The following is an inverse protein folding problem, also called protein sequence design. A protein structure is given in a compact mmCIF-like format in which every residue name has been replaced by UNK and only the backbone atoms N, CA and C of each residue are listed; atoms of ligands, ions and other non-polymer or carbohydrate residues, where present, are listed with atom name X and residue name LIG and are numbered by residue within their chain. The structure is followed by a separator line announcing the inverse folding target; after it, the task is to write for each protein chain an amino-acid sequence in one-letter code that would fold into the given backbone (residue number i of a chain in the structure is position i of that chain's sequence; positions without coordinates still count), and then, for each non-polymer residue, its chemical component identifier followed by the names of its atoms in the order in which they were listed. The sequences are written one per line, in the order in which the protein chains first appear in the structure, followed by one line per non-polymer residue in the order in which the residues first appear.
data_IF_765993234152
#
_entry.id   IF_765993234152
#
_cell.length_a   1.000
_cell.length_b   1.000
_cell.length_c   1.000
_cell.angle_alpha   90.00
_cell.angle_beta   90.00
_cell.angle_gamma   90.00
#
_symmetry.space_group_name_H-M   'P 1'
#
loop_
_entity.id
_entity.type
_entity.pdbx_description
1 polymer ?
#
# COMPACT_ATOMS: atom_id res chain seq x y z
N UNK A 1 11.83 11.25 -11.60
CA UNK A 1 13.28 11.49 -12.96
C UNK A 1 14.58 11.93 -12.02
N UNK A 2 14.36 12.93 -10.99
CA UNK A 2 15.75 13.14 -10.06
C UNK A 2 16.17 12.09 -9.25
N UNK A 3 14.86 11.60 -8.51
CA UNK A 3 15.09 10.66 -7.48
C UNK A 3 15.67 8.85 -8.13
N UNK A 4 15.63 8.96 -9.38
CA UNK A 4 16.17 7.80 -9.89
C UNK A 4 15.27 6.79 -9.52
N UNK A 5 14.03 7.19 -9.51
CA UNK A 5 12.64 6.00 -9.33
C UNK A 5 12.56 5.46 -10.49
N UNK A 6 12.96 3.29 -10.49
CA UNK A 6 12.44 2.81 -11.55
C UNK A 6 11.00 2.20 -12.08
N UNK A 7 10.46 2.18 -11.14
CA UNK A 7 8.67 1.85 -10.99
C UNK A 7 7.82 3.52 -10.84
N UNK A 8 7.03 3.20 -11.13
CA UNK A 8 5.40 3.87 -10.60
C UNK A 8 4.34 3.53 -10.23
N UNK A 9 3.43 3.45 -9.27
CA UNK A 9 2.24 2.86 -9.23
C UNK A 9 0.90 4.06 -9.31
N UNK A 10 -0.01 3.95 -10.84
CA UNK A 10 -1.36 4.25 -11.08
C UNK A 10 -2.15 4.40 -9.97
N UNK A 11 -3.09 5.04 -9.63
CA UNK A 11 -3.69 5.20 -8.47
C UNK A 11 -5.01 5.09 -9.35
N UNK A 12 -6.28 4.45 -8.36
CA UNK A 12 -7.57 4.46 -8.59
C UNK A 12 -8.29 5.33 -8.91
N UNK A 13 -7.57 6.89 -8.83
CA UNK A 13 -8.67 7.81 -9.01
C UNK A 13 -8.65 8.07 -10.28
N UNK A 14 -9.83 8.79 -11.06
CA UNK A 14 -10.49 9.71 -12.08
C UNK A 14 -9.22 11.12 -12.16
N UNK A 15 -9.28 11.08 -13.67
CA UNK A 15 -8.87 12.52 -13.94
C UNK A 15 -9.68 12.55 -15.43
N UNK A 16 -10.09 13.28 -15.43
CA UNK A 16 -11.51 13.88 -16.24
C UNK A 16 -12.08 12.72 -16.99
N UNK A 17 -12.91 11.93 -15.85
CA UNK A 17 -13.61 11.00 -16.04
C UNK A 17 -13.06 9.54 -16.65
N UNK A 18 -11.56 9.47 -16.04
CA UNK A 18 -11.13 8.35 -17.41
C UNK A 18 -10.29 7.71 -15.79
N UNK A 19 -10.19 6.37 -15.59
CA UNK A 19 -9.16 6.08 -14.52
C UNK A 19 -8.03 6.16 -14.78
N UNK A 20 -7.12 6.55 -13.56
CA UNK A 20 -5.56 6.71 -13.91
C UNK A 20 -4.52 5.61 -14.40
N UNK A 21 -4.96 4.49 -14.17
CA UNK A 21 -4.21 3.76 -15.18
C UNK A 21 -4.16 3.42 -16.45
N UNK A 22 -5.37 3.84 -16.89
CA UNK A 22 -6.03 3.84 -18.53
C UNK A 22 -5.63 5.51 -19.29
N UNK A 23 -5.34 6.49 -18.24
CA UNK A 23 -5.28 7.37 -19.27
C UNK A 23 -4.42 7.77 -19.77
N UNK A 24 -4.30 7.97 -21.08
CA UNK A 24 -3.08 8.07 -21.75
C UNK A 24 -2.68 9.51 -22.07
N UNK A 25 -3.77 10.44 -21.99
CA UNK A 25 -3.28 12.05 -21.68
C UNK A 25 -2.17 12.14 -20.28
N UNK A 26 -2.69 11.35 -19.35
CA UNK A 26 -2.21 11.60 -17.63
C UNK A 26 -0.54 10.35 -18.22
N UNK A 27 -0.60 9.14 -18.82
CA UNK A 27 0.44 8.74 -18.59
C UNK A 27 1.60 8.47 -19.68
N UNK A 28 0.56 8.76 -21.15
CA UNK A 28 1.08 8.95 -22.32
C UNK A 28 1.78 10.45 -22.15
N UNK A 29 1.09 11.12 -22.73
CA UNK A 29 1.67 12.84 -23.19
C UNK A 29 2.15 13.36 -22.30
N UNK A 30 1.58 13.43 -20.54
CA UNK A 30 2.65 14.05 -20.10
C UNK A 30 3.67 13.17 -19.29
N UNK A 31 3.53 12.04 -18.57
CA UNK A 31 4.72 10.88 -17.77
C UNK A 31 6.08 10.52 -18.53
N UNK A 32 5.40 10.25 -20.19
CA UNK A 32 6.05 9.71 -21.10
C UNK A 32 6.92 10.96 -21.66
N UNK A 33 6.09 11.56 -23.16
CA UNK A 33 6.47 12.26 -23.95
C UNK A 33 6.35 13.73 -22.82
N UNK A 34 6.61 14.42 -22.07
CA UNK A 34 6.86 15.61 -21.37
C UNK A 34 7.82 15.53 -20.15
N UNK A 35 7.50 14.47 -19.66
CA UNK A 35 8.69 14.51 -18.39
C UNK A 35 9.80 13.80 -18.62
N UNK A 36 9.64 12.54 -19.65
CA UNK A 36 10.83 11.73 -20.14
C UNK A 36 10.61 10.43 -19.20
N UNK A 37 9.74 10.03 -18.80
CA UNK A 37 9.87 9.03 -17.98
C UNK A 37 9.76 7.74 -18.73
N UNK A 38 10.78 7.05 -17.99
CA UNK A 38 10.91 5.69 -19.25
C UNK A 38 10.93 4.37 -18.14
N UNK A 39 10.98 4.61 -16.74
CA UNK A 39 10.55 3.42 -16.22
C UNK A 39 9.18 2.50 -16.11
N UNK A 40 9.05 1.95 -15.55
CA UNK A 40 7.83 0.82 -15.31
C UNK A 40 6.82 1.31 -14.99
N UNK A 41 5.56 1.60 -15.25
CA UNK A 41 4.16 1.65 -14.71
C UNK A 41 3.89 0.89 -14.05
N UNK A 42 3.35 0.78 -13.04
CA UNK A 42 2.83 -0.57 -12.15
C UNK A 42 0.78 -0.37 -12.15
N UNK A 43 -0.45 -1.20 -11.98
CA UNK A 43 -1.57 -0.48 -11.60
C UNK A 43 -1.73 -0.95 -9.74
N UNK A 44 -2.58 0.28 -8.86
CA UNK A 44 -3.10 -0.31 -8.38
C UNK A 44 -3.89 -1.83 -8.02
N UNK A 45 -4.46 -2.10 -7.03
CA UNK A 45 -5.13 -4.05 -7.37
C UNK A 45 -6.47 -3.36 -7.68
N UNK A 46 -7.04 -4.07 -8.68
CA UNK A 46 -8.23 -3.77 -9.52
C UNK A 46 -7.96 -2.38 -10.24
N UNK A 47 -7.15 -1.77 -10.31
CA UNK A 47 -7.43 -0.25 -10.83
C UNK A 47 -7.51 0.00 -12.54
N UNK A 48 -7.52 -1.33 -13.02
CA UNK A 48 -8.19 -1.50 -14.53
C UNK A 48 -9.37 -2.24 -14.84
N UNK A 49 -10.05 -1.11 -15.46
CA UNK A 49 -11.56 -1.58 -15.95
C UNK A 49 -11.46 -1.78 -17.57
N UNK A 50 -10.73 -0.86 -18.82
CA UNK A 50 -10.99 -1.45 -19.83
C UNK A 50 -9.97 -1.82 -20.61
N UNK A 51 -9.78 -3.26 -21.19
CA UNK A 51 -8.30 -4.18 -21.84
C UNK A 51 -8.17 -2.75 -22.86
N UNK A 52 -8.95 -2.34 -23.49
CA UNK A 52 -8.74 -1.01 -24.84
C UNK A 52 -7.56 0.25 -24.79
N UNK A 53 -8.19 0.55 -23.00
CA UNK A 53 -7.72 1.97 -23.11
C UNK A 53 -6.61 1.65 -21.83
N UNK A 54 -6.84 0.25 -21.42
CA UNK A 54 -5.03 -0.18 -20.60
C UNK A 54 -3.95 -0.69 -21.82
N UNK A 55 -4.31 -1.15 -23.09
CA UNK A 55 -3.63 -1.75 -23.75
C UNK A 55 -2.77 -0.41 -24.66
N UNK A 56 -3.59 0.35 -24.75
CA UNK A 56 -3.31 2.07 -25.72
C UNK A 56 -2.37 3.23 -24.36
N UNK A 57 -2.48 2.87 -23.37
CA UNK A 57 -1.75 3.39 -22.49
C UNK A 57 -0.89 3.09 -21.85
N UNK A 58 0.61 3.67 -21.66
CA UNK A 58 1.24 2.86 -20.92
C UNK A 58 1.66 2.38 -19.97
N UNK A 59 0.56 1.62 -19.10
CA UNK A 59 0.50 1.33 -18.28
C UNK A 59 1.48 -0.14 -18.39
N UNK A 60 2.48 -0.64 -17.73
CA UNK A 60 3.23 -1.88 -18.22
C UNK A 60 2.64 -3.15 -17.40
N UNK A 61 2.46 -2.94 -16.01
CA UNK A 61 1.65 -4.35 -15.63
C UNK A 61 0.50 -4.21 -14.81
N UNK A 62 -0.40 -4.78 -14.94
CA UNK A 62 -1.57 -4.99 -14.13
C UNK A 62 -1.28 -5.76 -12.80
N UNK A 63 -1.91 -5.08 -11.99
CA UNK A 63 -2.31 -5.81 -10.64
C UNK A 63 -3.51 -6.34 -10.28
N UNK A 64 -4.05 -7.46 -9.71
CA UNK A 64 -5.26 -7.47 -9.40
C UNK A 64 -5.23 -8.95 -7.79
N UNK A 65 -6.32 -9.13 -7.20
CA UNK A 65 -6.51 -10.15 -6.39
C UNK A 65 -7.22 -11.40 -6.77
N UNK A 66 -7.49 -11.58 -7.70
CA UNK A 66 -8.37 -12.66 -8.86
C UNK A 66 -6.85 -13.81 -9.40
N UNK A 67 -7.34 -14.85 -9.20
CA UNK A 67 -6.34 -15.48 -9.88
C UNK A 67 -6.90 -15.96 -11.11
N UNK A 68 -7.72 -15.40 -11.66
CA UNK A 68 -8.23 -15.94 -13.04
C UNK A 68 -7.57 -14.57 -14.16
N UNK A 69 -7.14 -15.38 -14.75
CA UNK A 69 -6.69 -14.48 -16.03
C UNK A 69 -7.73 -14.03 -17.07
N UNK A 70 -8.97 -14.67 -16.97
CA UNK A 70 -9.74 -13.78 -17.56
C UNK A 70 -10.70 -12.57 -17.42
N UNK A 71 -10.33 -12.20 -15.90
CA UNK A 71 -10.26 -11.27 -15.17
C UNK A 71 -9.23 -9.80 -15.25
N UNK A 72 -8.16 -10.57 -15.87
CA UNK A 72 -6.99 -9.03 -15.88
C UNK A 72 -7.56 -9.05 -17.60
N UNK A 73 -7.01 -7.73 -17.14
CA UNK A 73 -7.66 -6.61 -18.68
C UNK A 73 -6.37 -6.26 -19.26
N UNK A 74 -5.12 -7.13 -18.82
CA UNK A 74 -3.85 -7.31 -19.75
C UNK A 74 -3.50 -8.32 -19.73
N UNK A 75 -4.21 -9.75 -19.71
CA UNK A 75 -4.32 -11.11 -19.55
C UNK A 75 -4.73 -11.41 -20.70
N UNK A 76 -5.70 -12.83 -20.90
CA UNK A 76 -6.35 -13.62 -21.79
C UNK A 76 -7.54 -12.41 -22.58
N UNK A 77 -7.94 -11.22 -22.26
CA UNK A 77 -8.85 -10.03 -22.72
C UNK A 77 -8.26 -9.13 -23.88
N UNK A 78 -6.92 -8.82 -23.25
CA UNK A 78 -5.63 -8.29 -24.44
C UNK A 78 -5.37 -9.22 -25.37
N UNK A 79 -5.10 -10.46 -25.08
CA UNK A 79 -5.05 -11.40 -26.09
C UNK A 79 -6.02 -11.76 -27.25
N UNK A 80 -7.49 -11.70 -26.63
CA UNK A 80 -8.34 -11.88 -27.82
C UNK A 80 -8.45 -10.54 -28.68
N UNK A 81 -8.41 -9.28 -27.88
CA UNK A 81 -8.35 -8.28 -28.30
C UNK A 81 -7.22 -7.93 -29.68
N UNK A 82 -6.21 -8.45 -29.26
CA UNK A 82 -5.32 -8.59 -30.46
C UNK A 82 -5.68 -9.45 -31.38
N UNK A 83 -5.64 -10.70 -31.26
CA UNK A 83 -6.60 -11.36 -32.14
C UNK A 83 -7.62 -11.03 -33.09
N UNK A 84 -8.64 -10.36 -32.86
CA UNK A 84 -9.66 -9.22 -33.61
C UNK A 84 -9.08 -7.83 -33.67
N UNK A 85 -7.73 -7.13 -33.88
CA UNK A 85 -7.25 -5.98 -34.66
C UNK A 85 -7.85 -5.31 -33.61
N UNK A 86 -8.57 -5.47 -32.13
CA UNK A 86 -8.89 -4.55 -31.40
C UNK A 86 -7.59 -3.52 -30.52
N UNK A 87 -6.87 -4.32 -30.60
CA UNK A 87 -5.32 -3.80 -29.64
C UNK A 87 -3.92 -4.29 -30.84
N UNK A 88 -2.98 -3.53 -30.87
CA UNK A 88 -1.87 -3.51 -31.47
C UNK A 88 -1.41 -4.74 -30.80
N UNK A 89 -0.33 -5.67 -31.55
CA UNK A 89 1.19 -6.52 -30.73
C UNK A 89 2.09 -5.44 -30.06
N UNK A 90 2.25 -4.10 -30.69
CA UNK A 90 3.06 -2.96 -30.34
C UNK A 90 3.42 -2.49 -29.14
N UNK A 91 1.65 -2.39 -28.44
CA UNK A 91 1.41 -2.28 -27.41
C UNK A 91 1.98 -3.31 -25.79
N UNK A 92 2.09 -4.31 -26.81
CA UNK A 92 2.36 -5.25 -25.36
C UNK A 92 3.78 -5.11 -25.90
N UNK A 93 4.63 -5.32 -27.04
CA UNK A 93 5.87 -5.14 -27.22
C UNK A 93 6.54 -3.71 -26.27
N UNK A 94 6.07 -2.59 -25.99
CA UNK A 94 6.38 -1.47 -25.49
C UNK A 94 6.20 -1.56 -23.85
N UNK A 95 5.05 -2.55 -23.29
CA UNK A 95 4.92 -2.74 -21.92
C UNK A 95 6.20 -3.86 -21.64
N UNK A 96 5.83 -4.73 -22.22
CA UNK A 96 8.01 -5.78 -22.33
C UNK A 96 8.78 -5.13 -22.07
N UNK A 97 9.26 -4.30 -22.91
CA UNK A 97 10.52 -3.35 -23.21
C UNK A 97 10.42 -2.68 -21.87
N UNK A 98 9.64 -1.73 -21.18
CA UNK A 98 9.80 -1.39 -20.15
C UNK A 98 10.03 -2.02 -19.15
N UNK A 99 9.52 -3.06 -18.75
CA UNK A 99 9.83 -4.10 -17.78
C UNK A 99 11.48 -4.59 -17.89
N UNK A 100 11.62 -5.16 -19.09
CA UNK A 100 12.89 -5.44 -19.67
C UNK A 100 13.47 -4.77 -19.26
N UNK A 101 13.57 -3.42 -19.17
CA UNK A 101 14.52 -2.43 -19.27
C UNK A 101 14.54 -2.13 -17.54
N UNK A 102 14.10 -2.09 -17.03
CA UNK A 102 13.50 -2.27 -15.19
C UNK A 102 14.31 -3.36 -14.75
N UNK A 103 14.14 -4.46 -14.93
CA UNK A 103 14.87 -5.81 -15.18
C UNK A 103 16.50 -5.55 -15.24
N UNK A 104 17.19 -5.00 -16.53
CA UNK A 104 18.17 -4.40 -16.70
C UNK A 104 19.17 -3.69 -16.13
N UNK A 105 18.57 -2.41 -15.65
CA UNK A 105 18.83 -1.55 -15.01
C UNK A 105 19.01 -1.65 -13.29
N UNK A 106 18.30 -2.74 -13.00
CA UNK A 106 18.52 -3.24 -11.37
C UNK A 106 19.01 -4.76 -11.61
N UNK A 107 19.81 -4.61 -12.32
CA UNK A 107 21.04 -6.00 -12.64
C UNK A 107 20.15 -7.37 -12.17
N UNK A 108 19.02 -7.61 -12.33
CA UNK A 108 18.23 -8.60 -12.12
C UNK A 108 18.67 -10.08 -13.67
N UNK A 109 18.84 -9.44 -14.73
CA UNK A 109 18.93 -10.12 -16.22
C UNK A 109 20.13 -9.40 -16.85
N UNK A 110 20.67 -10.41 -18.04
CA UNK A 110 21.56 -10.29 -18.84
C UNK A 110 23.33 -10.04 -17.82
N UNK A 111 24.12 -9.95 -18.78
CA UNK A 111 25.78 -9.80 -18.40
C UNK A 111 26.43 -9.00 -17.03
N UNK A 112 25.35 -7.92 -16.20
CA UNK A 112 25.16 -7.56 -15.22
C UNK A 112 24.83 -8.03 -14.61
N UNK A 113 24.13 -8.76 -14.48
CA UNK A 113 23.37 -9.84 -13.25
C UNK A 113 24.23 -10.03 -12.47
N UNK A 114 23.38 -9.75 -11.09
CA UNK A 114 23.98 -10.11 -9.60
C UNK A 114 23.34 -10.99 -8.78
N UNK A 115 24.25 -11.74 -8.50
CA UNK A 115 23.33 -12.98 -7.54
C UNK A 115 22.56 -11.85 -6.16
N UNK A 116 21.71 -11.70 -5.27
CA UNK A 116 20.62 -11.41 -4.98
C UNK A 116 20.78 -11.84 -3.58
N UNK A 117 21.04 -11.65 -2.85
CA UNK A 117 20.74 -12.43 -0.81
C UNK A 117 19.67 -11.75 -0.89
N UNK A 118 18.79 -13.05 0.11
CA UNK A 118 17.64 -12.73 0.82
C UNK A 118 18.13 -11.79 1.91
N UNK A 119 17.02 -10.51 2.25
CA UNK A 119 17.14 -9.59 3.09
C UNK A 119 16.94 -10.25 4.26
N UNK A 120 16.65 -9.25 5.29
CA UNK A 120 16.50 -9.52 6.61
C UNK A 120 15.27 -8.58 7.03
N UNK A 121 13.96 -9.03 7.90
CA UNK A 121 12.90 -8.44 8.39
C UNK A 121 12.54 -8.73 9.96
N UNK A 122 12.24 -7.69 10.54
CA UNK A 122 11.62 -7.87 12.25
C UNK A 122 12.94 -8.04 12.64
N UNK A 123 14.32 -7.52 12.38
CA UNK A 123 15.34 -7.21 13.66
C UNK A 123 14.92 -6.36 14.60
N UNK A 124 15.57 -6.35 15.49
CA UNK A 124 15.28 -5.54 16.69
C UNK A 124 15.77 -3.75 16.41
N UNK A 125 16.41 -3.80 15.05
CA UNK A 125 16.90 -2.27 14.74
C UNK A 125 15.67 -1.96 13.94
N UNK A 126 15.13 -2.52 13.22
CA UNK A 126 14.16 -2.44 12.52
C UNK A 126 12.18 -2.22 13.50
N UNK A 127 12.74 -2.76 14.25
CA UNK A 127 11.65 -2.53 15.50
C UNK A 127 11.54 -1.35 16.43
N UNK A 128 12.84 -0.59 16.50
CA UNK A 128 13.79 0.59 17.00
C UNK A 128 13.12 1.29 15.94
N UNK A 129 13.36 1.39 14.99
CA UNK A 129 13.29 2.28 13.70
C UNK A 129 11.60 2.75 13.68
N UNK A 130 10.92 1.34 13.84
CA UNK A 130 9.18 1.48 13.49
C UNK A 130 8.65 2.55 14.38
N UNK A 131 9.09 1.81 15.83
CA UNK A 131 8.77 2.62 16.77
C UNK A 131 9.07 4.09 17.18
N UNK A 132 10.44 4.41 16.15
CA UNK A 132 10.58 5.73 16.71
C UNK A 132 9.89 6.78 15.48
N UNK A 133 9.42 6.20 14.42
CA UNK A 133 8.60 6.42 13.47
C UNK A 133 6.84 6.92 14.28
N UNK A 134 6.98 5.82 14.96
CA UNK A 134 5.42 6.26 15.43
C UNK A 134 5.61 6.95 16.49
N UNK A 135 6.71 7.23 17.20
CA UNK A 135 6.46 8.33 18.12
C UNK A 135 6.74 9.72 17.72
N UNK A 136 7.53 9.75 16.51
CA UNK A 136 7.48 11.12 16.01
C UNK A 136 5.76 11.42 15.11
N UNK A 137 5.02 10.21 15.06
CA UNK A 137 3.75 10.84 14.80
C UNK A 137 2.70 11.04 14.87
N UNK A 138 2.87 11.17 16.41
CA UNK A 138 2.27 12.00 17.46
C UNK A 138 2.18 12.99 17.49
N UNK A 139 0.72 14.13 17.28
CA UNK A 139 0.67 15.47 17.13
C UNK A 139 -0.18 15.63 18.72
N UNK A 140 0.17 16.67 19.17
CA UNK A 140 0.01 17.09 20.88
C UNK A 140 -0.77 18.08 20.53
N UNK A 141 -2.24 18.18 20.51
CA UNK A 141 -2.54 19.06 19.86
C UNK A 141 -3.03 20.06 21.06
N UNK A 142 -3.15 19.73 22.52
CA UNK A 142 -3.42 20.36 23.76
C UNK A 142 -2.72 20.06 24.70
N UNK A 143 -2.04 20.08 25.90
CA UNK A 143 -1.48 20.06 27.10
C UNK A 143 -1.53 20.43 27.61
N UNK A 144 -2.28 21.16 28.73
CA UNK A 144 -2.89 22.54 29.71
C UNK A 144 -2.15 21.91 30.69
N UNK A 145 -1.66 22.41 31.48
CA UNK A 145 -1.11 21.85 32.85
C UNK A 145 -0.07 21.02 32.77
N UNK A 146 0.59 21.07 31.30
CA UNK A 146 1.87 19.82 31.16
C UNK A 146 1.45 18.48 31.98
N UNK A 147 0.30 18.26 31.99
CA UNK A 147 -0.77 16.79 32.09
C UNK A 147 0.55 15.91 31.57
N UNK A 148 0.84 15.83 29.73
CA UNK A 148 1.32 14.82 29.60
C UNK A 148 3.08 15.56 29.52
N UNK A 149 3.85 14.14 28.91
CA UNK A 149 3.56 13.00 29.71
C UNK A 149 3.37 12.29 30.91
N UNK A 150 2.83 11.82 31.43
CA UNK A 150 2.09 10.80 32.48
C UNK A 150 3.00 10.25 33.17
N UNK A 151 3.37 10.95 34.44
CA UNK A 151 4.26 9.86 34.78
C UNK A 151 4.30 8.83 35.43
N UNK A 152 5.19 7.87 35.27
CA UNK A 152 5.04 6.22 35.57
C UNK A 152 5.04 6.08 37.39
N UNK A 153 5.91 6.97 37.67
CA UNK A 153 6.13 6.99 39.01
C UNK A 153 4.96 7.50 39.93
N UNK A 154 4.40 7.10 40.93
CA UNK A 154 3.56 7.29 41.74
C UNK A 154 1.97 7.17 41.13
N UNK A 155 1.89 6.77 39.85
CA UNK A 155 0.49 6.40 38.88
C UNK A 155 -0.19 5.18 39.82
N UNK A 156 -0.82 5.17 40.78
CA UNK A 156 -1.99 3.99 41.04
C UNK A 156 -2.70 3.50 40.59
N UNK A 157 -3.76 4.40 39.53
CA UNK A 157 -4.73 3.81 38.98
C UNK A 157 -4.65 4.36 37.45
N UNK A 158 -5.13 4.20 36.35
CA UNK A 158 -5.05 4.47 35.05
C UNK A 158 -6.63 3.73 34.61
N UNK A 159 -7.13 4.60 34.30
CA UNK A 159 -8.46 4.03 33.24
C UNK A 159 -8.28 4.41 31.98
N UNK A 160 -8.43 3.30 31.00
CA UNK A 160 -8.43 3.84 29.49
C UNK A 160 -9.31 2.87 29.07
N UNK A 161 -9.96 4.28 27.87
CA UNK A 161 -11.40 3.82 26.95
C UNK A 161 -11.40 4.00 26.23
N UNK A 162 -12.33 3.11 25.41
CA UNK A 162 -12.28 2.93 23.76
C UNK A 162 -12.18 1.84 23.67
N UNK A 163 -13.01 1.45 22.44
CA UNK A 163 -12.83 0.20 21.74
C UNK A 163 -11.57 -0.08 21.06
N UNK A 164 -10.79 0.69 20.40
CA UNK A 164 -9.66 0.82 19.52
C UNK A 164 -8.76 0.52 20.31
N UNK A 165 -8.99 0.90 21.84
CA UNK A 165 -7.44 0.29 22.90
C UNK A 165 -7.51 -1.46 22.89
N UNK A 166 -8.15 -2.13 22.88
CA UNK A 166 -8.22 -3.71 22.79
C UNK A 166 -8.27 -4.35 21.37
N UNK A 167 -8.39 -3.09 20.19
CA UNK A 167 -8.32 -3.67 18.97
C UNK A 167 -6.76 -3.99 18.39
N UNK A 168 -6.71 -4.88 17.67
CA UNK A 168 -5.25 -5.09 16.97
C UNK A 168 -5.35 -4.38 15.49
N UNK A 169 -4.58 -3.62 15.00
CA UNK A 169 -4.17 -2.66 14.12
C UNK A 169 -3.72 -2.77 13.05
N UNK A 170 -2.40 -3.90 12.66
CA UNK A 170 -1.39 -4.74 11.97
C UNK A 170 -1.56 -4.06 10.59
N UNK A 171 -2.69 -4.45 9.77
CA UNK A 171 -3.43 -4.30 9.29
C UNK A 171 -4.56 -3.03 8.74
N UNK A 172 -4.40 -2.75 7.23
CA UNK A 172 -4.94 -1.46 6.74
C UNK A 172 -6.20 -2.28 6.10
N UNK A 173 -6.35 -3.40 5.90
CA UNK A 173 -7.39 -4.31 5.18
C UNK A 173 -6.52 -3.68 3.30
N UNK A 174 -7.57 -4.52 2.70
CA UNK A 174 -7.22 -4.21 1.04
C UNK A 174 -5.63 -4.34 0.74
N UNK A 175 -5.50 -4.13 0.05
CA UNK A 175 -3.75 -4.11 -0.55
C UNK A 175 -3.02 -3.70 0.63
N UNK A 176 -3.90 -3.13 1.84
CA UNK A 176 -2.63 -3.14 2.75
C UNK A 176 -2.93 -4.94 4.06
N UNK A 177 -3.15 -5.11 3.79
CA UNK A 177 -3.52 -6.68 4.88
C UNK A 177 -2.49 -7.40 4.44
N UNK A 178 -1.80 -7.33 5.43
CA UNK A 178 -0.62 -7.86 5.80
C UNK A 178 -0.73 -9.13 6.82
N UNK A 179 -0.15 -10.38 7.03
CA UNK A 179 0.18 -11.32 8.25
C UNK A 179 0.87 -10.84 9.19
N UNK A 180 0.77 -10.37 10.14
CA UNK A 180 1.93 -9.72 11.34
C UNK A 180 2.41 -11.13 12.09
N UNK A 181 3.55 -11.27 12.50
CA UNK A 181 4.23 -11.97 13.64
C UNK A 181 3.58 -12.23 14.52
N UNK A 182 3.46 -10.94 15.16
CA UNK A 182 2.59 -11.02 16.44
C UNK A 182 2.02 -9.40 15.81
N UNK A 183 0.71 -9.33 17.41
CA UNK A 183 0.34 -7.33 17.44
C UNK A 183 0.07 -7.49 19.18
N UNK A 184 0.36 -6.02 19.53
CA UNK A 184 0.10 -5.61 20.66
C UNK A 184 -0.70 -4.74 20.33
N UNK A 185 -2.10 -4.88 21.09
CA UNK A 185 -3.09 -3.81 21.73
C UNK A 185 -2.38 -2.36 22.11
N UNK A 186 -2.97 -1.09 21.70
CA UNK A 186 -2.86 -0.10 23.16
C UNK A 186 -2.70 -0.42 24.37
N UNK A 187 -3.97 -1.39 24.53
CA UNK A 187 -3.92 -1.30 26.16
C UNK A 187 -3.10 -2.31 26.82
N UNK A 188 -2.44 -3.60 26.11
CA UNK A 188 -1.14 -4.30 25.88
C UNK A 188 -0.26 -3.43 26.32
N UNK A 189 0.10 -2.70 25.33
CA UNK A 189 1.22 -1.99 25.13
C UNK A 189 1.41 -1.03 26.58
N UNK A 190 0.30 -0.22 27.08
CA UNK A 190 0.16 0.50 28.63
C UNK A 190 0.00 -0.29 29.87
N UNK A 191 -0.53 -1.63 29.51
CA UNK A 191 -0.35 -2.56 30.87
C UNK A 191 0.97 -3.12 30.80
N UNK A 192 2.06 -3.60 29.70
CA UNK A 192 3.04 -4.07 29.62
C UNK A 192 4.16 -2.57 30.21
N UNK A 193 3.65 -1.17 29.73
CA UNK A 193 4.76 -0.19 30.29
C UNK A 193 4.61 0.08 31.81
N UNK A 194 3.39 -0.01 31.86
CA UNK A 194 3.13 0.29 33.95
C UNK A 194 3.53 -0.95 34.57
N UNK A 195 3.67 -2.00 34.05
CA UNK A 195 4.00 -3.18 35.08
C UNK A 195 2.89 -3.54 36.11
N UNK A 196 2.99 -4.29 37.19
CA UNK A 196 2.02 -4.31 38.12
C UNK A 196 2.53 -3.60 39.09
N UNK A 197 2.41 -2.33 39.33
CA UNK A 197 2.62 -1.31 40.21
C UNK A 197 0.93 -0.48 39.65
N UNK A 198 0.65 -0.31 38.72
CA UNK A 198 -0.78 0.35 38.54
C UNK A 198 -1.70 -0.12 37.80
N UNK A 199 -2.47 0.00 38.77
CA UNK A 199 -4.26 -0.74 38.39
C UNK A 199 -5.00 -0.30 37.10
N UNK A 200 -4.41 -0.79 36.04
CA UNK A 200 -5.03 -0.69 34.87
C UNK A 200 -6.24 -0.78 34.27
N UNK A 201 -7.50 -0.31 34.40
CA UNK A 201 -8.96 -0.27 34.11
C UNK A 201 -9.21 -0.28 32.94
N UNK A 202 -10.18 -1.22 31.89
CA UNK A 202 -10.34 -0.83 30.90
C UNK A 202 -12.15 -0.72 30.59
N UNK A 203 -12.31 0.08 29.97
CA UNK A 203 -14.04 0.45 29.92
C UNK A 203 -14.38 0.12 28.26
N UNK A 204 -14.87 -0.37 27.36
CA UNK A 204 -15.05 0.02 26.61
C UNK A 204 -15.65 1.04 25.88
N UNK A 205 -16.72 1.89 26.73
CA UNK A 205 -17.21 2.85 26.37
C UNK A 205 -18.36 2.81 24.98
N UNK A 206 -17.93 2.71 24.37
CA UNK A 206 -18.80 2.31 22.78
C UNK A 206 -19.23 1.17 22.06
N UNK A 207 -19.67 0.98 21.25
CA UNK A 207 -19.68 -0.39 20.21
C UNK A 207 -20.10 -0.05 18.72
N UNK A 208 -19.27 -0.65 18.15
CA UNK A 208 -19.37 -0.48 16.74
C UNK A 208 -20.33 -1.42 16.18
N UNK A 209 -20.82 -1.49 15.54
CA UNK A 209 -22.13 -1.92 15.03
C UNK A 209 -21.20 -2.96 14.21
N UNK A 210 -22.10 -4.14 13.89
CA UNK A 210 -21.28 -5.13 13.08
C UNK A 210 -21.58 -5.08 11.92
N UNK A 211 -22.42 -4.25 11.37
CA UNK A 211 -22.63 -3.73 10.25
C UNK A 211 -21.54 -2.97 9.87
N UNK A 212 -21.08 -2.29 10.60
CA UNK A 212 -19.79 -1.33 10.29
C UNK A 212 -18.65 -2.07 9.96
N UNK A 213 -18.58 -3.20 10.72
CA UNK A 213 -17.21 -3.66 10.84
C UNK A 213 -16.77 -4.67 9.57
N UNK A 214 -18.72 -5.01 9.11
CA UNK A 214 -18.41 -5.38 7.66
C UNK A 214 -17.44 -4.47 6.67
N UNK A 215 -16.58 -4.69 6.14
CA UNK A 215 -16.18 -3.84 5.07
C UNK A 215 -16.77 -3.89 3.95
N UNK A 216 -17.61 -2.73 3.77
CA UNK A 216 -17.98 -2.75 2.49
C UNK A 216 -16.57 -2.53 1.70
N UNK A 217 -16.78 -3.06 0.71
CA UNK A 217 -15.08 -2.98 -0.61
C UNK A 217 -14.97 -1.65 -0.60
N UNK A 218 -13.75 -1.01 -0.30
CA UNK A 218 -13.74 0.01 -1.21
C UNK A 218 -14.03 0.65 -2.56
N UNK A 219 -13.73 -0.42 -3.11
CA UNK A 219 -14.50 -0.85 -4.48
C UNK A 219 -15.96 -0.07 -4.65
N UNK A 220 -17.20 -0.16 -3.53
CA UNK A 220 -18.75 -0.24 -3.77
C UNK A 220 -18.63 1.13 -3.61
N UNK A 221 -17.04 2.47 -3.18
CA UNK A 221 -16.81 3.92 -2.95
C UNK A 221 -16.59 4.50 -4.51
#
# INVERSE_FOLDING_TARGET
KKGGVESLMGAYNLIRGQHCCENKMLLKNILRDEWGYDGTIISDWDAVHDTKAAAESPLDIEMSVTYDFDDYKLANPLIEAVKKGEAKESDIDEKVHHILLMMFRLKMIGALAEERKAGCYNTPEHRSEVRGVAEESFVLLKNDDNRLPLSDKGLKELLVIGDNAERLHALGGGSAEIKALYEISPLMGIKSQLGGNTKVTYKRGYYVSPKEESQESWQEK
#
